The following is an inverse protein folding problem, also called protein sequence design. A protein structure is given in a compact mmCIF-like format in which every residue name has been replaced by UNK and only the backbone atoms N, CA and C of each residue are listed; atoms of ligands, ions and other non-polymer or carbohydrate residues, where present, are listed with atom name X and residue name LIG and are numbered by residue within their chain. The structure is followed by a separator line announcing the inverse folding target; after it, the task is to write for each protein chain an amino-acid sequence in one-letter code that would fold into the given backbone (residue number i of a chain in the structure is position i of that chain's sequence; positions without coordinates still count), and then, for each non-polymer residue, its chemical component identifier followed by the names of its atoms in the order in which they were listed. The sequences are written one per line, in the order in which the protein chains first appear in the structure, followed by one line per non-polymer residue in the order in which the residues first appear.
data_IF_769773112616
#
_entry.id   IF_769773112616
#
_cell.length_a   1.000
_cell.length_b   1.000
_cell.length_c   1.000
_cell.angle_alpha   90.00
_cell.angle_beta   90.00
_cell.angle_gamma   90.00
#
_symmetry.space_group_name_H-M   'P 1'
#
loop_
_entity.id
_entity.type
_entity.pdbx_description
1 polymer ?
#
# COMPACT_ATOMS: atom_id res chain seq x y z
N UNK A 1 -10.88 3.40 17.53
CA UNK A 1 -10.46 5.10 17.64
C UNK A 1 -11.20 5.83 16.35
N UNK A 2 -11.36 7.09 17.01
CA UNK A 2 -11.78 7.89 15.72
C UNK A 2 -10.42 8.30 14.65
N UNK A 3 -11.08 8.28 13.54
CA UNK A 3 -9.25 8.60 12.63
C UNK A 3 -8.13 8.22 12.77
N UNK A 4 -8.30 6.58 12.61
CA UNK A 4 -7.00 5.73 12.82
C UNK A 4 -7.12 4.95 11.07
N UNK A 5 -6.43 5.32 10.40
CA UNK A 5 -6.25 4.71 8.83
C UNK A 5 -5.39 3.16 9.35
N UNK A 6 -5.89 1.93 9.12
CA UNK A 6 -4.98 0.71 8.99
C UNK A 6 -4.04 0.53 7.81
N UNK A 7 -3.00 0.15 7.80
CA UNK A 7 -2.29 0.12 6.22
C UNK A 7 -1.36 -1.20 6.81
N UNK A 8 -2.14 -2.33 5.55
CA UNK A 8 -1.79 -3.70 5.75
C UNK A 8 0.01 -3.27 4.77
N UNK A 9 1.20 -4.11 5.20
CA UNK A 9 2.58 -4.49 4.65
C UNK A 9 2.49 -5.91 4.25
N UNK A 10 2.61 -5.74 2.61
CA UNK A 10 3.34 -7.48 2.50
C UNK A 10 4.04 -8.26 3.15
N UNK A 11 4.74 -7.70 4.11
CA UNK A 11 5.42 -8.80 4.83
C UNK A 11 4.18 -9.09 5.91
N UNK A 12 2.98 -9.13 5.95
CA UNK A 12 2.03 -9.02 7.11
C UNK A 12 2.19 -8.34 8.52
N UNK A 13 2.90 -7.25 8.40
CA UNK A 13 2.75 -6.74 9.75
C UNK A 13 1.51 -5.87 9.26
N UNK A 14 0.94 -4.65 9.60
CA UNK A 14 0.05 -3.55 9.60
C UNK A 14 0.59 -2.27 10.93
N UNK A 15 0.60 -0.83 9.94
CA UNK A 15 1.05 -0.07 10.20
C UNK A 15 -0.40 1.02 10.61
N UNK A 16 -0.57 1.83 11.98
CA UNK A 16 -1.90 2.34 12.15
C UNK A 16 -1.27 3.78 11.73
N UNK A 17 -1.95 4.86 11.16
CA UNK A 17 -1.82 6.38 10.89
C UNK A 17 -3.10 6.89 11.57
N UNK A 18 -2.95 7.91 12.39
CA UNK A 18 -3.60 8.66 13.22
C UNK A 18 -3.66 9.64 11.84
N UNK A 19 -5.10 10.23 11.39
CA UNK A 19 -5.14 11.43 10.02
C UNK A 19 -6.06 12.31 10.43
N UNK A 20 -5.53 13.41 9.68
CA UNK A 20 -6.54 14.64 10.12
C UNK A 20 -7.47 14.92 9.03
N UNK A 21 -8.42 15.94 8.80
CA UNK A 21 -9.68 16.21 7.45
C UNK A 21 -8.49 16.44 6.66
N UNK A 22 -7.14 17.10 6.24
CA UNK A 22 -6.12 17.11 5.19
C UNK A 22 -5.04 16.40 4.84
N UNK A 23 -4.89 15.13 6.07
CA UNK A 23 -4.20 14.26 5.24
C UNK A 23 -4.33 13.21 4.26
N UNK A 24 -3.53 13.60 3.10
CA UNK A 24 -3.19 13.26 1.91
C UNK A 24 -3.18 11.41 1.94
N UNK A 25 -3.53 11.00 0.79
CA UNK A 25 -2.67 9.57 0.79
C UNK A 25 -1.03 9.62 0.83
N UNK A 26 -0.59 10.81 -0.42
CA UNK A 26 0.53 11.06 -0.42
C UNK A 26 1.23 11.28 1.10
N UNK A 27 1.05 11.74 2.04
CA UNK A 27 1.29 12.28 3.13
C UNK A 27 1.80 10.88 4.10
N UNK A 28 0.56 9.36 3.77
CA UNK A 28 0.87 8.24 4.16
C UNK A 28 1.95 7.85 3.56
N UNK A 29 1.98 7.56 1.97
CA UNK A 29 2.71 6.82 1.47
C UNK A 29 4.57 7.89 2.01
N UNK A 30 4.61 8.93 2.32
CA UNK A 30 5.92 9.29 1.97
C UNK A 30 6.11 8.89 3.76
N UNK A 31 5.42 9.17 4.72
CA UNK A 31 5.53 8.30 6.06
C UNK A 31 5.90 7.02 5.88
N UNK A 32 5.12 5.72 5.15
CA UNK A 32 6.15 4.36 5.08
C UNK A 32 7.46 4.55 4.35
N UNK A 33 7.75 5.54 3.30
CA UNK A 33 8.72 5.44 2.29
C UNK A 33 10.08 5.51 3.75
N UNK A 34 10.21 6.62 4.27
CA UNK A 34 10.79 7.11 5.40
C UNK A 34 10.52 5.85 6.84
N UNK A 35 9.74 5.38 6.97
CA UNK A 35 9.74 4.06 8.30
C UNK A 35 10.02 2.78 7.84
N UNK A 36 10.27 2.64 6.29
CA UNK A 36 10.43 1.23 5.63
C UNK A 36 12.06 1.41 5.18
N UNK A 37 12.32 2.95 5.11
CA UNK A 37 13.86 3.26 3.90
C UNK A 37 13.82 2.99 2.64
N UNK A 38 12.52 3.12 1.80
CA UNK A 38 12.56 2.99 0.53
C UNK A 38 13.18 4.34 -0.44
N UNK A 39 14.05 4.22 -0.88
CA UNK A 39 14.03 5.03 -2.24
C UNK A 39 13.27 4.96 -3.12
N UNK A 40 12.88 4.18 -3.80
CA UNK A 40 12.14 4.20 -5.45
C UNK A 40 10.67 3.98 -4.86
N UNK A 41 10.35 5.46 -4.23
CA UNK A 41 8.93 5.45 -3.92
C UNK A 41 7.84 5.75 -4.94
N UNK A 42 8.27 6.23 -6.39
CA UNK A 42 7.31 6.43 -7.29
C UNK A 42 6.63 4.99 -8.02
N UNK A 43 7.69 3.70 -7.17
CA UNK A 43 6.80 2.05 -7.97
C UNK A 43 6.01 2.27 -6.59
N UNK A 44 5.65 2.97 -5.41
CA UNK A 44 4.37 2.57 -4.24
C UNK A 44 3.39 3.23 -4.77
N UNK A 45 2.27 2.80 -4.17
CA UNK A 45 0.75 3.46 -4.11
C UNK A 45 0.07 2.67 -2.68
N UNK A 46 -0.82 3.11 -2.15
CA UNK A 46 -2.28 3.02 -1.53
C UNK A 46 -2.97 1.97 -2.13
N UNK A 47 -3.32 1.17 -2.15
CA UNK A 47 -4.38 0.45 -2.86
C UNK A 47 -5.66 0.03 -2.03
N UNK A 48 -6.76 -0.15 -2.08
CA UNK A 48 -8.23 -0.47 -1.46
C UNK A 48 -8.89 -1.79 -2.07
N UNK A 49 -8.46 -2.96 -1.12
CA UNK A 49 -8.80 -4.22 -1.56
C UNK A 49 -10.20 -4.84 -1.08
N UNK A 50 -11.20 -5.15 -1.83
CA UNK A 50 -12.45 -5.68 -1.16
C UNK A 50 -12.34 -6.89 -0.22
N UNK A 51 -12.36 -7.02 0.90
CA UNK A 51 -12.27 -8.28 1.55
C UNK A 51 -13.34 -9.29 0.67
N UNK A 52 -14.07 -9.40 0.64
CA UNK A 52 -15.49 -10.26 -0.23
C UNK A 52 -14.76 -10.44 -1.36
N UNK A 53 -14.24 -10.05 -1.96
CA UNK A 53 -13.31 -9.81 -3.81
C UNK A 53 -12.31 -9.37 -3.86
N UNK A 54 -11.44 -9.98 -3.53
CA UNK A 54 -9.92 -9.97 -3.81
C UNK A 54 -9.44 -9.54 -5.00
N UNK A 55 -10.33 -9.65 -5.91
CA UNK A 55 -9.96 -9.42 -7.44
C UNK A 55 -10.21 -7.90 -7.72
N UNK A 56 -10.83 -7.03 -6.61
CA UNK A 56 -11.45 -5.94 -6.74
C UNK A 56 -10.34 -5.22 -6.08
N UNK A 57 -9.58 -4.47 -7.34
CA UNK A 57 -8.29 -3.62 -6.16
C UNK A 57 -8.49 -2.05 -6.63
N UNK A 58 -8.63 -0.96 -5.64
CA UNK A 58 -8.91 0.41 -5.96
C UNK A 58 -7.64 1.05 -5.90
N UNK A 59 -7.08 1.45 -6.94
CA UNK A 59 -5.73 2.28 -6.75
C UNK A 59 -6.38 3.80 -5.72
N UNK A 60 -5.80 4.44 -4.87
CA UNK A 60 -5.71 5.85 -4.69
C UNK A 60 -4.85 6.48 -4.88
N UNK A 61 -5.75 7.56 -5.67
CA UNK A 61 -4.44 8.70 -6.04
C UNK A 61 -3.96 9.39 -4.60
N UNK A 62 -2.74 10.20 -5.56
CA UNK A 62 -1.76 10.84 -4.66
C UNK A 62 -2.44 11.94 -3.81
N UNK A 63 -3.19 12.93 -4.11
CA UNK A 63 -4.16 13.80 -3.95
C UNK A 63 -5.22 13.62 -3.19
N UNK A 64 -5.85 12.15 -2.94
CA UNK A 64 -7.22 11.90 -2.52
C UNK A 64 -6.90 12.55 -0.71
N UNK A 65 -7.84 12.71 -0.04
CA UNK A 65 -7.92 12.98 1.13
C UNK A 65 -7.81 11.57 2.05
N UNK A 66 -7.86 11.24 2.87
CA UNK A 66 -7.57 9.56 3.71
C UNK A 66 -9.33 9.93 4.10
N UNK A 67 -9.84 11.18 5.29
CA UNK A 67 -10.65 11.10 5.77
C UNK A 67 -11.71 11.19 4.40
N UNK A 68 -11.92 10.94 3.58
CA UNK A 68 -13.09 10.91 2.70
C UNK A 68 -12.49 9.50 2.18
N UNK A 69 -11.36 9.17 1.75
CA UNK A 69 -11.31 7.68 1.57
C UNK A 69 -12.02 6.49 2.45
N UNK A 70 -11.46 6.82 3.69
CA UNK A 70 -12.48 6.38 4.51
C UNK A 70 -13.86 6.37 4.46
N UNK A 71 -14.56 7.40 4.40
CA UNK A 71 -15.70 7.76 4.72
C UNK A 71 -16.77 7.28 3.60
N UNK A 72 -16.07 7.44 2.29
CA UNK A 72 -16.84 7.09 0.84
C UNK A 72 -17.01 5.40 0.84
N UNK A 73 -16.34 4.71 1.50
CA UNK A 73 -16.21 3.18 1.39
C UNK A 73 -16.13 2.56 2.80
N UNK A 74 -17.07 2.29 3.40
CA UNK A 74 -17.37 1.46 4.19
C UNK A 74 -16.19 0.63 5.26
N UNK A 75 -15.59 1.23 6.18
CA UNK A 75 -13.92 0.59 5.98
C UNK A 75 -13.93 -0.48 6.67
N UNK A 76 -14.87 -1.22 7.01
CA UNK A 76 -15.11 -2.32 7.30
C UNK A 76 -15.30 -3.53 6.33
N UNK A 77 -15.27 -2.67 4.71
CA UNK A 77 -15.25 -3.59 3.60
C UNK A 77 -14.14 -3.71 2.82
N UNK A 78 -13.08 -2.96 3.17
CA UNK A 78 -11.90 -2.59 2.76
C UNK A 78 -10.63 -3.10 2.90
N UNK A 79 -9.42 -3.34 2.89
CA UNK A 79 -8.17 -3.54 3.30
C UNK A 79 -7.38 -2.38 2.27
N UNK A 80 -6.99 -1.67 3.57
CA UNK A 80 -5.88 -0.70 2.73
C UNK A 80 -4.40 -1.25 2.65
N UNK A 81 -3.77 -1.38 1.64
CA UNK A 81 -2.45 -2.29 1.57
C UNK A 81 -1.52 -0.49 0.86
N UNK A 82 -0.38 -0.97 1.32
CA UNK A 82 0.91 -0.39 0.85
C UNK A 82 2.10 -1.27 -0.46
N UNK A 83 1.65 -1.25 -1.56
CA UNK A 83 1.59 -1.97 -2.42
C UNK A 83 2.37 -1.77 -3.89
N UNK A 84 3.84 -2.24 -4.47
CA UNK A 84 4.26 -1.71 -5.72
C UNK A 84 3.32 -2.37 -6.61
N UNK A 85 2.66 -0.40 -7.09
CA UNK A 85 1.60 -0.94 -8.35
C UNK A 85 2.40 -0.64 -9.59
N UNK A 86 3.33 0.35 -9.89
CA UNK A 86 3.88 0.69 -11.39
C UNK A 86 5.55 -0.26 -11.52
N UNK A 87 5.56 -1.12 -11.90
CA UNK A 87 6.65 -2.30 -11.87
C UNK A 87 7.74 -1.89 -12.84
N UNK A 88 9.04 -1.68 -12.73
CA UNK A 88 10.06 -1.29 -13.26
C UNK A 88 9.81 -2.60 -14.51
N UNK A 89 10.27 -2.55 -15.48
CA UNK A 89 10.34 -3.10 -17.09
C UNK A 89 11.40 -4.07 -16.37
N UNK A 90 12.05 -3.71 -15.69
CA UNK A 90 13.52 -4.58 -15.55
C UNK A 90 13.67 -4.84 -14.09
N UNK A 91 12.97 -6.05 -13.22
CA UNK A 91 13.06 -5.85 -11.78
C UNK A 91 14.50 -6.13 -11.44
N UNK A 92 15.43 -6.42 -12.28
CA UNK A 92 17.57 -6.09 -11.94
C UNK A 92 17.76 -4.91 -11.75
N UNK A 93 17.09 -4.14 -12.33
CA UNK A 93 17.39 -2.68 -11.99
C UNK A 93 16.62 -2.10 -10.83
N UNK A 94 15.65 -2.53 -10.36
CA UNK A 94 15.20 -2.28 -9.38
C UNK A 94 16.47 -2.34 -7.83
N UNK A 95 16.31 -4.02 -8.00
CA UNK A 95 17.28 -4.63 -6.85
C UNK A 95 18.51 -3.74 -6.92
N UNK A 96 19.23 -2.95 -8.04
CA UNK A 96 20.71 -2.26 -7.97
C UNK A 96 20.42 -0.90 -6.92
N UNK A 97 19.45 -0.75 -8.10
CA UNK A 97 18.64 1.24 -7.06
C UNK A 97 18.59 0.94 -5.76
N UNK A 98 17.61 -0.37 -5.42
CA UNK A 98 16.54 -0.38 -4.06
C UNK A 98 16.47 -1.68 -3.88
N UNK A 99 17.44 -2.61 -3.33
CA UNK A 99 17.23 -3.80 -2.89
C UNK A 99 16.13 -3.96 -1.72
N UNK A 100 15.85 -3.19 -0.82
CA UNK A 100 14.75 -3.06 -0.04
C UNK A 100 13.30 -2.98 -0.85
N UNK A 101 13.22 -1.89 -1.79
CA UNK A 101 11.78 -2.19 -2.72
C UNK A 101 11.68 -3.38 -3.72
N UNK A 102 13.15 -3.53 -4.07
CA UNK A 102 12.92 -4.78 -4.91
C UNK A 102 12.34 -6.15 -3.97
N UNK A 103 12.96 -6.09 -2.48
CA UNK A 103 12.68 -7.20 -1.97
C UNK A 103 10.86 -7.13 -1.25
N UNK A 104 10.40 -5.83 -0.92
CA UNK A 104 9.09 -5.93 -0.87
C UNK A 104 7.94 -6.42 -2.29
N UNK A 105 8.67 -5.86 -3.72
CA UNK A 105 7.64 -6.94 -4.65
C UNK A 105 8.21 -7.96 -4.95
N UNK A 106 9.34 -9.00 -4.33
CA UNK A 106 9.56 -10.14 -4.38
C UNK A 106 8.68 -11.15 -3.24
N UNK A 107 7.97 -10.50 -2.07
CA UNK A 107 7.50 -10.71 -0.73
C UNK A 107 5.77 -10.83 -1.83
N UNK A 108 5.60 -9.44 -2.11
CA UNK A 108 4.56 -9.11 -2.80
C UNK A 108 3.77 -10.18 -3.89
N UNK A 109 4.63 -10.97 -4.98
CA UNK A 109 4.45 -11.61 -6.07
C UNK A 109 4.44 -12.91 -5.22
N UNK A 110 5.50 -13.44 -4.20
CA UNK A 110 5.55 -14.45 -3.36
C UNK A 110 4.07 -14.64 -2.51
N UNK A 111 3.51 -14.00 -1.72
CA UNK A 111 2.66 -13.98 -1.30
C UNK A 111 0.71 -14.11 -2.19
N UNK A 112 1.12 -13.24 -3.31
CA UNK A 112 -0.36 -13.38 -4.13
C UNK A 112 0.02 -14.71 -4.50
N UNK A 113 0.31 -15.90 -5.15
CA UNK A 113 0.98 -17.19 -5.60
C UNK A 113 0.24 -17.90 -4.72
N UNK A 114 0.64 -17.79 -3.14
CA UNK A 114 -0.01 -18.24 -2.15
C UNK A 114 -1.56 -18.12 -2.05
N UNK A 115 -2.30 -16.93 -2.42
CA UNK A 115 -3.66 -16.99 -2.40
C UNK A 115 -4.35 -17.79 -3.38
N UNK A 116 -3.54 -18.59 -4.70
CA UNK A 116 -4.31 -18.42 -5.97
C UNK A 116 -4.25 -19.70 -5.82
N UNK A 117 -3.36 -20.76 -4.59
CA UNK A 117 -3.37 -22.20 -4.62
C UNK A 117 -4.14 -22.43 -3.77
N UNK A 118 -4.70 -21.67 -3.29
CA UNK A 118 -5.73 -22.77 -2.35
C UNK A 118 -7.65 -22.04 -2.36
#
# INVERSE_FOLDING_TARGET
MPNVLKVYLENGQTKAFRFESSTTVKDIVLTLQEKLSIRSIAHFALVLEEQYNLAKIHLLHEEELIAQVVQKRDSHDYRCLFRVCFVPRDPLDLLQEDPVAFEYLYLQVTLGLGEIMV
#
